data_IF_610708574027
#
_entry.id   IF_610708574027
#
_cell.length_a   1.000
_cell.length_b   1.000
_cell.length_c   1.000
_cell.angle_alpha   90.00
_cell.angle_beta   90.00
_cell.angle_gamma   90.00
#
_symmetry.space_group_name_H-M   'P 1'
#
loop_
_entity.id
_entity.type
_entity.pdbx_description
1 polymer ?
#
# COMPACT_ATOMS: atom_id res chain seq x y z
N UNK A 1 -2.78 -9.15 25.27
CA UNK A 1 -2.83 -8.51 24.18
C UNK A 1 -3.11 -8.30 22.77
N UNK A 2 -1.80 -8.61 22.45
CA UNK A 2 -1.65 -8.29 20.60
C UNK A 2 -3.04 -9.97 19.88
N UNK A 3 -2.43 -11.01 20.98
CA UNK A 3 -4.03 -11.80 20.32
C UNK A 3 -5.31 -11.31 20.50
N UNK A 4 -6.04 -10.39 21.73
CA UNK A 4 -6.86 -9.69 21.65
C UNK A 4 -7.07 -8.79 20.21
N UNK A 5 -6.33 -7.81 20.37
CA UNK A 5 -6.22 -6.75 19.60
C UNK A 5 -6.11 -7.82 17.92
N UNK A 6 -5.75 -8.50 17.50
CA UNK A 6 -5.91 -9.54 16.24
C UNK A 6 -7.55 -9.53 16.06
N UNK A 7 -8.47 -10.07 17.42
CA UNK A 7 -9.73 -10.42 17.40
C UNK A 7 -10.42 -9.79 17.15
N UNK A 8 -10.39 -8.27 17.29
CA UNK A 8 -10.49 -7.08 17.43
C UNK A 8 -10.55 -6.48 16.05
N UNK A 9 -9.64 -6.17 15.31
CA UNK A 9 -9.23 -6.16 14.16
C UNK A 9 -9.11 -6.65 12.85
N UNK A 10 -9.06 -8.00 12.57
CA UNK A 10 -8.79 -8.59 11.56
C UNK A 10 -10.14 -8.37 11.40
N UNK A 11 -11.01 -8.99 11.22
CA UNK A 11 -12.40 -8.61 10.01
C UNK A 11 -12.81 -7.53 9.74
N UNK A 12 -11.98 -6.03 9.96
CA UNK A 12 -12.35 -4.91 9.44
C UNK A 12 -11.40 -4.48 8.54
N UNK A 13 -9.92 -5.64 8.29
CA UNK A 13 -9.06 -5.02 7.32
C UNK A 13 -9.74 -5.81 6.37
N UNK A 14 -8.79 -5.33 5.28
CA UNK A 14 -9.25 -5.64 3.71
C UNK A 14 -7.87 -5.72 3.00
N UNK A 15 -7.74 -6.93 2.03
CA UNK A 15 -6.81 -6.21 1.08
C UNK A 15 -7.62 -5.66 -0.34
N UNK A 16 -7.09 -5.09 -1.28
CA UNK A 16 -7.50 -4.02 -2.12
C UNK A 16 -6.50 -4.85 -3.40
N UNK A 17 -7.00 -6.11 -4.36
CA UNK A 17 -5.51 -6.38 -5.25
C UNK A 17 -6.44 -6.16 -6.34
N UNK A 18 -5.23 -5.83 -7.59
CA UNK A 18 -6.18 -5.18 -8.59
C UNK A 18 -5.44 -6.08 -9.74
N UNK A 19 -6.28 -6.48 -11.08
CA UNK A 19 -5.76 -7.33 -12.05
C UNK A 19 -5.52 -6.76 -12.75
N UNK A 20 -4.97 -6.77 -14.33
CA UNK A 20 -5.01 -6.63 -15.64
C UNK A 20 -5.13 -8.18 -16.36
N UNK A 21 -6.65 -8.23 -16.66
CA UNK A 21 -7.04 -9.52 -16.91
C UNK A 21 -7.20 -10.07 -15.45
N UNK A 22 -6.52 -11.69 -15.85
CA UNK A 22 -6.08 -12.75 -14.80
C UNK A 22 -4.77 -12.42 -14.39
N UNK A 23 -3.72 -11.59 -14.46
CA UNK A 23 -3.00 -11.39 -14.08
C UNK A 23 -2.54 -10.16 -12.86
N UNK A 24 -2.26 -10.28 -11.84
CA UNK A 24 -1.93 -9.32 -10.40
C UNK A 24 -0.96 -8.83 -10.70
N UNK A 25 -1.32 -7.19 -10.83
CA UNK A 25 -0.14 -5.87 -10.80
C UNK A 25 0.00 -5.24 -10.02
N UNK A 26 -1.06 -5.15 -8.98
CA UNK A 26 -1.06 -4.57 -7.48
C UNK A 26 -1.95 -5.07 -6.50
N UNK A 27 -1.21 -4.47 -4.85
CA UNK A 27 -2.11 -4.54 -3.85
C UNK A 27 -1.73 -3.51 -2.91
N UNK A 28 -2.90 -3.34 -2.16
CA UNK A 28 -2.90 -2.61 -0.73
C UNK A 28 -3.77 -3.05 0.23
N UNK A 29 -3.93 -2.66 1.27
CA UNK A 29 -4.83 -2.74 2.20
C UNK A 29 -5.63 -1.59 2.86
N UNK A 30 -6.52 -1.94 2.89
CA UNK A 30 -8.02 -0.92 3.32
C UNK A 30 -8.54 -1.48 4.93
N UNK A 31 -9.49 -0.66 5.42
CA UNK A 31 -10.11 -1.09 6.51
C UNK A 31 -11.72 -0.18 6.81
N UNK A 32 -12.08 -0.81 7.53
CA UNK A 32 -13.62 -0.40 6.97
C UNK A 32 -14.27 0.49 8.53
N UNK A 33 -14.22 1.86 8.71
CA UNK A 33 -14.96 2.61 9.62
C UNK A 33 -16.56 3.60 9.24
N UNK A 34 -17.65 2.69 9.71
CA UNK A 34 -19.09 2.95 9.92
C UNK A 34 -18.95 2.48 8.30
N UNK A 35 -19.65 2.82 7.39
CA UNK A 35 -20.14 2.69 6.09
C UNK A 35 -19.11 2.83 4.96
N UNK A 36 -17.96 3.21 5.54
CA UNK A 36 -16.27 3.46 4.82
C UNK A 36 -15.65 2.84 4.60
N UNK A 37 -14.90 3.00 3.10
CA UNK A 37 -13.51 2.39 3.44
C UNK A 37 -12.36 3.19 3.33
N UNK A 38 -11.58 2.92 4.05
CA UNK A 38 -10.52 3.75 3.94
C UNK A 38 -9.08 3.28 3.66
N UNK A 39 -9.04 3.57 3.01
CA UNK A 39 -7.24 3.57 2.29
C UNK A 39 -6.26 4.67 1.98
N UNK A 40 -5.23 4.46 1.11
CA UNK A 40 -4.53 5.80 0.32
C UNK A 40 -5.23 5.69 -0.33
N UNK A 41 -4.64 6.72 -1.16
CA UNK A 41 -5.03 7.11 -2.64
C UNK A 41 -4.39 6.81 -3.55
N UNK A 42 -2.95 6.43 -3.52
CA UNK A 42 -2.17 5.85 -4.31
C UNK A 42 -2.72 4.16 -4.40
N UNK A 43 -3.09 3.53 -3.18
CA UNK A 43 -3.57 2.39 -4.08
C UNK A 43 -4.64 1.82 -4.59
N UNK A 44 -5.78 3.42 -4.48
CA UNK A 44 -6.72 3.35 -5.62
C UNK A 44 -6.45 3.68 -6.85
N UNK A 45 -5.21 4.17 -7.44
CA UNK A 45 -4.49 5.06 -8.14
C UNK A 45 -3.67 3.91 -8.92
N UNK A 46 -4.23 2.84 -9.54
CA UNK A 46 -3.44 1.72 -10.54
C UNK A 46 -3.50 1.98 -11.75
N UNK A 47 -2.75 2.27 -12.43
CA UNK A 47 -2.72 2.33 -14.14
C UNK A 47 -3.04 0.51 -14.59
N UNK A 48 -3.39 0.66 -15.94
CA UNK A 48 -3.80 -0.38 -16.53
C UNK A 48 -4.51 -1.81 -15.75
N UNK A 49 -5.14 -1.63 -14.31
CA UNK A 49 -6.19 -2.27 -13.94
C UNK A 49 -6.99 -2.46 -14.50
N UNK A 50 -7.54 -3.70 -15.21
CA UNK A 50 -9.10 -3.91 -15.21
C UNK A 50 -10.59 -4.10 -14.09
N UNK A 51 -9.70 -4.99 -13.40
CA UNK A 51 -10.75 -4.96 -12.10
C UNK A 51 -10.14 -4.92 -10.51
N UNK A 52 -10.73 -5.21 -9.60
CA UNK A 52 -10.17 -4.72 -7.96
C UNK A 52 -11.06 -5.77 -7.90
N UNK A 53 -10.54 -6.64 -6.55
CA UNK A 53 -10.81 -7.79 -5.41
C UNK A 53 -10.52 -7.22 -4.22
N UNK A 54 -11.71 -7.10 -3.45
CA UNK A 54 -11.68 -6.58 -1.77
C UNK A 54 -11.89 -7.97 -1.39
N UNK A 55 -11.11 -8.13 -0.36
CA UNK A 55 -11.03 -9.77 0.55
C UNK A 55 -11.15 -9.54 2.03
N UNK A 56 -11.69 -10.13 2.83
CA UNK A 56 -11.89 -10.04 3.74
C UNK A 56 -11.46 -11.29 4.26
N UNK A 57 -10.70 -11.61 5.23
CA UNK A 57 -10.01 -12.45 5.69
C UNK A 57 -11.04 -13.07 7.56
N UNK A 58 -10.80 -14.43 7.43
CA UNK A 58 -11.36 -14.80 8.61
C UNK A 58 -10.23 -14.90 10.21
N UNK A 59 -10.20 -15.16 11.07
CA UNK A 59 -9.95 -15.75 12.66
C UNK A 59 -8.52 -16.26 11.42
N UNK A 60 -7.93 -16.93 11.14
CA UNK A 60 -7.33 -17.53 10.62
C UNK A 60 -5.94 -16.87 9.58
N UNK A 61 -6.51 -15.70 9.23
CA UNK A 61 -5.74 -14.37 8.71
C UNK A 61 -5.59 -14.97 7.02
N UNK A 62 -5.78 -16.03 6.68
CA UNK A 62 -5.92 -16.40 5.32
C UNK A 62 -7.47 -17.02 4.71
N UNK A 63 -7.80 -17.36 5.33
CA UNK A 63 -9.46 -17.54 4.73
C UNK A 63 -10.48 -16.51 3.93
N UNK A 64 -11.11 -16.87 3.27
CA UNK A 64 -12.20 -15.84 3.06
C UNK A 64 -13.09 -15.80 3.90
N UNK A 65 -13.48 -14.17 4.86
CA UNK A 65 -14.91 -14.79 4.96
C UNK A 65 -16.04 -13.64 4.23
N UNK A 66 -15.41 -12.81 3.09
CA UNK A 66 -16.29 -11.89 2.74
C UNK A 66 -15.77 -11.45 1.07
N UNK A 67 -15.88 -11.74 0.09
CA UNK A 67 -14.97 -11.09 -0.86
C UNK A 67 -16.09 -10.38 -1.91
N UNK A 68 -15.29 -9.48 -2.89
CA UNK A 68 -16.27 -8.80 -3.87
C UNK A 68 -15.10 -8.26 -5.37
N UNK A 69 -15.29 -8.75 -5.96
CA UNK A 69 -14.69 -8.17 -7.69
C UNK A 69 -15.74 -7.55 -7.86
N UNK A 70 -14.87 -6.31 -8.65
CA UNK A 70 -15.41 -5.28 -9.65
C UNK A 70 -14.64 -4.55 -10.43
N UNK A 71 -15.51 -3.80 -11.21
CA UNK A 71 -14.21 -3.30 -12.31
C UNK A 71 -13.63 -1.84 -11.56
N UNK A 72 -12.42 -1.77 -12.49
CA UNK A 72 -11.75 -0.70 -11.22
C UNK A 72 -12.27 0.48 -11.96
N UNK A 73 -13.33 1.23 -12.85
CA UNK A 73 -14.09 2.40 -12.51
C UNK A 73 -15.44 2.04 -11.64
N UNK A 74 -15.97 1.38 -11.52
CA UNK A 74 -16.87 1.08 -10.48
C UNK A 74 -16.39 1.28 -9.08
N UNK A 75 -14.99 0.59 -8.89
CA UNK A 75 -14.38 0.85 -7.84
C UNK A 75 -14.26 2.42 -7.21
N UNK A 76 -13.29 2.77 -8.14
CA UNK A 76 -13.25 4.04 -8.07
C UNK A 76 -14.48 5.10 -8.42
N UNK A 77 -15.59 4.99 -9.25
CA UNK A 77 -16.80 5.69 -8.62
C UNK A 77 -17.18 6.04 -6.98
N UNK A 78 -17.02 4.93 -6.34
CA UNK A 78 -17.44 4.50 -5.02
C UNK A 78 -16.08 5.49 -4.16
N UNK A 79 -15.50 6.49 -4.68
CA UNK A 79 -14.19 8.04 -3.94
C UNK A 79 -15.56 8.71 -3.71
N UNK A 80 -15.69 8.88 -2.63
CA UNK A 80 -16.47 9.87 -1.66
C UNK A 80 -15.30 11.41 -1.52
N UNK A 81 -13.97 11.12 -1.13
CA UNK A 81 -12.93 12.14 -0.95
C UNK A 81 -12.06 11.54 -0.41
N UNK A 82 -10.91 12.26 -1.31
CA UNK A 82 -9.41 11.53 -1.09
C UNK A 82 -8.17 12.66 -1.38
N UNK A 83 -6.83 12.81 -0.71
CA UNK A 83 -5.99 13.94 -0.95
C UNK A 83 -4.85 12.84 -1.88
N UNK A 84 -3.94 13.42 -2.90
CA UNK A 84 -2.92 12.81 -3.54
C UNK A 84 -1.54 12.45 -2.97
N UNK A 85 -0.96 11.73 -3.23
CA UNK A 85 -0.01 10.92 -2.60
C UNK A 85 1.12 12.05 -2.42
N UNK A 86 1.44 13.42 -3.36
CA UNK A 86 1.99 14.34 -2.51
C UNK A 86 1.24 14.92 -2.16
N UNK A 87 0.36 14.53 -1.03
CA UNK A 87 -0.27 15.38 0.20
C UNK A 87 -0.50 14.30 1.15
N UNK A 88 -1.62 14.40 1.39
CA UNK A 88 -2.14 13.41 2.70
C UNK A 88 -2.18 12.39 2.11
N UNK A 89 -2.35 11.19 1.13
CA UNK A 89 -2.77 10.29 0.61
C UNK A 89 -3.15 9.32 1.19
N UNK A 90 -4.72 9.56 1.39
CA UNK A 90 -5.89 9.21 1.81
C UNK A 90 -6.98 8.99 0.89
N UNK A 91 -8.12 8.06 0.77
CA UNK A 91 -8.98 7.78 -0.19
C UNK A 91 -10.13 7.06 0.96
N UNK A 92 -11.45 7.77 0.61
CA UNK A 92 -13.04 7.40 1.81
C UNK A 92 -13.07 6.99 0.40
N UNK A 93 -13.97 5.90 0.44
CA UNK A 93 -14.88 5.32 -0.80
C UNK A 93 -16.47 4.51 0.20
N UNK A 94 -17.12 4.90 -0.54
CA UNK A 94 -18.38 4.26 -0.60
C UNK A 94 -18.61 2.78 0.08
N UNK A 95 -18.88 2.08 1.24
CA UNK A 95 -18.49 0.78 1.13
C UNK A 95 -20.01 0.32 1.90
N UNK A 96 -21.30 0.86 1.59
CA UNK A 96 -22.46 0.26 1.23
C UNK A 96 -22.38 -0.96 0.46
N UNK A 97 -22.03 -2.03 0.06
CA UNK A 97 -21.78 -3.31 -0.41
C UNK A 97 -22.64 -4.45 0.44
N UNK A 98 -23.66 -5.10 -0.18
CA UNK A 98 -24.67 -5.92 0.60
C UNK A 98 -23.49 -7.23 0.86
N UNK A 99 -22.74 -7.39 0.51
CA UNK A 99 -21.31 -8.53 0.90
C UNK A 99 -20.98 -8.20 2.09
N UNK A 100 -20.60 -6.61 2.39
CA UNK A 100 -19.96 -5.95 3.64
C UNK A 100 -20.46 -5.23 5.09
N UNK A 101 -21.71 -5.80 4.45
CA UNK A 101 -23.07 -5.05 5.47
C UNK A 101 -22.58 -5.63 6.75
N UNK A 102 -21.90 -7.27 7.01
CA UNK A 102 -21.54 -7.69 8.35
C UNK A 102 -20.30 -7.44 8.77
N UNK A 103 -19.62 -6.51 7.81
CA UNK A 103 -17.95 -6.59 8.73
C UNK A 103 -18.10 -5.49 9.63
N UNK A 104 -17.39 -5.37 10.76
CA UNK A 104 -17.46 -4.90 11.94
C UNK A 104 -17.06 -3.43 10.91
N UNK A 105 -16.88 -2.41 11.84
CA UNK A 105 -16.53 -1.01 11.87
C UNK A 105 -15.32 -1.21 12.54
N UNK A 106 -14.42 -0.43 12.25
CA UNK A 106 -12.68 -0.06 13.36
C UNK A 106 -13.11 1.84 13.62
N UNK A 107 -13.28 1.95 15.00
CA UNK A 107 -12.83 3.50 15.27
C UNK A 107 -12.03 4.16 15.17
N UNK A 108 -11.96 5.21 14.84
CA UNK A 108 -11.02 6.49 15.07
C UNK A 108 -10.46 6.86 16.45
N UNK A 109 -9.19 7.13 16.78
CA UNK A 109 -8.90 7.76 17.85
C UNK A 109 -9.28 9.82 17.53
N UNK A 110 -9.94 10.01 18.86
CA UNK A 110 -10.39 11.07 18.22
C UNK A 110 -8.87 12.20 19.15
N UNK A 111 -8.01 11.66 19.99
CA UNK A 111 -6.57 11.78 20.10
C UNK A 111 -5.46 11.90 19.11
N UNK A 112 -4.96 13.70 19.10
CA UNK A 112 -4.38 14.35 18.44
C UNK A 112 -2.94 14.23 18.86
N UNK A 113 -2.84 13.55 19.87
CA UNK A 113 -1.53 13.83 20.89
C UNK A 113 -1.47 12.04 21.33
N UNK A 114 -0.21 12.08 20.36
CA UNK A 114 0.75 10.71 20.63
C UNK A 114 1.85 10.84 21.54
N UNK A 115 2.31 9.76 22.12
CA UNK A 115 3.82 9.95 22.75
C UNK A 115 4.82 9.55 21.99
N UNK A 116 5.70 9.98 21.70
CA UNK A 116 7.26 8.83 21.18
C UNK A 116 7.49 7.99 22.01
N UNK A 117 7.65 6.88 21.69
CA UNK A 117 8.15 5.37 22.49
C UNK A 117 6.28 4.42 22.90
N UNK A 118 5.49 5.30 22.47
CA UNK A 118 4.42 4.05 22.50
C UNK A 118 4.25 2.93 22.00
N UNK A 119 3.89 1.87 22.12
CA UNK A 119 3.67 0.84 21.71
C UNK A 119 2.42 1.20 20.54
N UNK A 120 2.74 0.42 19.45
CA UNK A 120 1.71 0.37 18.30
C UNK A 120 1.53 -0.88 17.59
N UNK A 121 0.49 -1.06 16.75
CA UNK A 121 0.38 -1.81 16.29
C UNK A 121 -0.19 -1.80 15.01
N UNK A 122 -0.42 -2.44 13.69
CA UNK A 122 -0.76 -2.35 11.75
C UNK A 122 -0.82 -3.44 11.23
N UNK A 123 -2.09 -3.69 10.61
CA UNK A 123 -2.39 -4.37 9.83
C UNK A 123 -2.45 -4.67 8.49
N UNK A 124 -2.25 -5.24 8.19
CA UNK A 124 -1.61 -5.15 6.76
C UNK A 124 -1.45 -6.81 5.86
N UNK A 125 -1.52 -6.83 4.06
CA UNK A 125 -1.15 -7.58 3.56
C UNK A 125 -0.15 -7.67 2.38
N UNK A 126 0.82 -7.75 3.31
CA UNK A 126 2.28 -7.27 2.94
C UNK A 126 2.96 -8.60 1.75
N UNK A 127 3.78 -7.94 0.86
CA UNK A 127 4.48 -8.80 -0.47
C UNK A 127 3.57 -9.27 -1.36
N UNK A 128 2.15 -9.11 -1.12
CA UNK A 128 0.77 -9.48 -1.91
C UNK A 128 0.87 -10.73 -1.09
N UNK A 129 0.86 -11.50 -0.17
CA UNK A 129 0.51 -12.58 -0.11
C UNK A 129 -1.07 -12.54 0.52
N UNK A 130 -1.44 -13.80 0.72
CA UNK A 130 -3.18 -13.52 0.65
C UNK A 130 -3.54 -13.25 2.34
N UNK A 131 -2.25 -13.45 2.99
CA UNK A 131 -2.64 -13.47 4.52
C UNK A 131 -2.74 -12.18 5.03
N UNK A 132 -3.59 -12.16 6.05
CA UNK A 132 -3.22 -10.48 6.86
C UNK A 132 -2.34 -10.93 8.00
N UNK A 133 -1.19 -9.59 8.21
CA UNK A 133 -0.69 -9.65 9.23
C UNK A 133 -0.94 -8.69 9.92
N UNK A 134 -0.43 -9.11 11.44
CA UNK A 134 -0.15 -7.88 12.23
C UNK A 134 1.21 -7.84 12.45
N UNK A 135 1.46 -6.49 12.62
CA UNK A 135 2.89 -5.86 12.92
C UNK A 135 3.03 -5.17 14.22
N UNK A 136 4.36 -5.33 15.34
CA UNK A 136 4.19 -4.53 16.20
C UNK A 136 5.49 -3.47 16.06
N UNK A 137 5.75 -2.41 16.26
CA UNK A 137 6.78 -1.34 16.88
C UNK A 137 6.15 -0.01 18.09
N UNK A 138 7.38 0.82 18.01
CA UNK A 138 6.65 1.80 18.47
C UNK A 138 6.68 3.44 17.74
N UNK A 139 5.94 4.55 17.73
CA UNK A 139 6.19 5.57 17.60
C UNK A 139 7.45 6.20 18.08
N UNK A 140 8.73 6.13 17.03
CA UNK A 140 9.84 6.23 16.82
C UNK A 140 9.95 8.13 16.81
N UNK A 141 9.10 8.79 15.90
CA UNK A 141 9.07 10.18 15.97
C UNK A 141 7.87 10.64 15.62
N UNK A 142 7.54 11.52 15.64
CA UNK A 142 6.68 13.02 14.81
C UNK A 142 7.21 13.82 14.03
N UNK A 143 6.39 14.50 13.05
CA UNK A 143 6.93 15.17 12.54
C UNK A 143 6.06 16.07 11.21
N UNK A 144 6.44 17.12 10.62
CA UNK A 144 5.28 18.02 9.60
C UNK A 144 5.97 17.99 8.31
N UNK A 145 5.76 17.91 7.17
CA UNK A 145 6.53 18.27 5.97
C UNK A 145 5.37 18.16 5.28
N UNK A 146 5.75 19.77 4.49
CA UNK A 146 4.92 19.96 3.38
C UNK A 146 3.24 19.91 3.89
N UNK A 147 3.11 20.14 4.97
CA UNK A 147 1.85 20.72 5.70
C UNK A 147 0.95 18.93 6.19
N UNK A 148 2.04 18.11 6.02
CA UNK A 148 1.64 17.17 6.30
C UNK A 148 2.15 16.02 7.52
N UNK A 149 1.22 15.35 8.77
CA UNK A 149 1.40 15.53 9.71
C UNK A 149 1.92 13.63 9.41
N UNK A 150 3.17 13.50 9.53
CA UNK A 150 3.72 11.84 10.36
C UNK A 150 4.18 11.12 11.29
N UNK A 151 3.48 9.96 11.20
CA UNK A 151 3.96 9.28 12.29
C UNK A 151 4.93 8.11 12.02
N UNK A 152 6.47 8.85 12.35
CA UNK A 152 6.99 7.55 11.69
C UNK A 152 6.97 6.55 13.47
N UNK A 153 7.45 5.19 12.66
CA UNK A 153 7.63 4.04 13.67
C UNK A 153 8.92 3.01 13.37
N UNK A 154 9.36 2.82 14.52
CA UNK A 154 10.49 1.40 14.64
C UNK A 154 10.19 0.02 13.79
N UNK A 155 9.43 -0.48 13.05
CA UNK A 155 8.95 -1.33 12.55
C UNK A 155 9.06 -1.24 10.93
N UNK A 156 8.95 -2.21 10.49
CA UNK A 156 9.25 -2.51 8.73
C UNK A 156 7.90 -2.08 7.87
N UNK A 157 7.45 -1.20 7.40
CA UNK A 157 6.29 -1.28 6.33
C UNK A 157 7.17 -1.95 4.89
N UNK A 158 6.10 -2.79 4.69
CA UNK A 158 6.10 -3.39 3.37
C UNK A 158 5.18 -3.14 2.29
N UNK A 159 5.85 -3.26 0.90
CA UNK A 159 4.63 -2.95 -0.05
C UNK A 159 3.42 -3.81 0.16
N UNK A 160 1.83 -3.68 -0.18
CA UNK A 160 1.01 -4.08 0.35
C UNK A 160 0.52 -3.58 1.93
N UNK A 161 1.26 -3.12 2.85
CA UNK A 161 0.85 -2.78 3.79
C UNK A 161 0.41 -0.97 3.81
N UNK A 162 0.45 -0.31 2.78
CA UNK A 162 -0.04 0.68 2.40
C UNK A 162 -2.07 0.83 2.22
N UNK A 163 -2.40 1.93 3.28
CA UNK A 163 -3.79 1.85 3.24
C UNK A 163 -4.24 0.72 4.66
N UNK A 164 -3.55 0.27 6.00
CA UNK A 164 -3.83 -0.52 6.56
C UNK A 164 -3.37 0.74 7.92
N UNK A 165 -4.86 0.19 8.81
CA UNK A 165 -4.86 0.58 9.58
C UNK A 165 -3.62 0.77 10.86
N UNK A 166 -3.29 2.16 11.77
CA UNK A 166 -2.08 1.83 12.58
C UNK A 166 -3.25 1.98 13.30
N UNK A 167 -2.79 1.30 15.16
CA UNK A 167 -3.55 0.88 16.11
C UNK A 167 -2.86 1.37 17.02
N UNK A 168 -3.48 2.16 18.16
CA UNK A 168 -3.07 2.23 19.94
C UNK A 168 -3.53 0.94 20.02
N UNK A 169 -2.39 -0.37 20.21
CA UNK A 169 -2.90 -1.59 21.21
C UNK A 169 -3.62 -1.35 22.66
N UNK A 170 -3.41 -0.89 23.34
CA UNK A 170 -4.05 -0.36 24.93
C UNK A 170 -5.60 0.03 24.48
N UNK A 171 -6.18 0.90 23.58
CA UNK A 171 -7.66 1.22 23.04
C UNK A 171 -8.03 0.60 22.06
N UNK A 172 -7.31 -0.21 20.97
CA UNK A 172 -8.05 -1.26 19.61
C UNK A 172 -8.09 0.36 18.98
N UNK A 173 -7.95 1.84 18.99
CA UNK A 173 -8.67 2.52 17.97
C UNK A 173 -7.17 2.59 16.75
N UNK A 174 -7.65 3.36 15.70
CA UNK A 174 -7.29 3.77 14.57
C UNK A 174 -6.71 4.57 15.11
N UNK A 175 -5.12 4.84 14.82
CA UNK A 175 -4.63 6.30 15.46
C UNK A 175 -3.52 7.07 13.91
N UNK A 176 -3.58 6.28 13.08
CA UNK A 176 -3.16 6.93 11.56
C UNK A 176 -3.53 5.87 10.59
N UNK A 177 -3.23 5.88 9.60
CA UNK A 177 -3.16 5.28 8.15
C UNK A 177 -1.46 4.98 7.29
N UNK A 178 -1.14 3.36 7.61
CA UNK A 178 0.01 2.93 6.88
C UNK A 178 0.12 4.03 5.40
N UNK A 179 1.61 4.29 5.38
CA UNK A 179 1.45 4.29 3.81
C UNK A 179 3.78 3.97 4.06
N UNK A 180 3.26 4.38 2.74
CA UNK A 180 5.32 3.90 2.78
C UNK A 180 5.58 5.49 2.07
N UNK A 181 6.73 6.14 2.81
CA UNK A 181 7.31 7.51 2.53
C UNK A 181 8.51 7.22 1.84
N UNK A 182 8.55 7.90 0.25
CA UNK A 182 10.10 7.52 -0.34
C UNK A 182 11.00 8.03 0.36
N UNK A 183 11.87 7.55 1.11
CA UNK A 183 13.50 7.77 1.66
C UNK A 183 14.36 7.74 0.46
N UNK A 184 15.40 8.37 0.68
CA UNK A 184 16.29 8.76 -0.44
C UNK A 184 16.93 7.59 -1.15
N UNK A 185 16.98 6.51 -0.37
CA UNK A 185 17.33 5.32 -1.05
C UNK A 185 16.16 5.05 -2.12
N UNK A 186 15.21 5.24 -1.46
CA UNK A 186 14.04 4.69 -2.82
C UNK A 186 14.41 5.97 -4.09
N UNK A 187 14.62 6.78 -3.77
CA UNK A 187 14.64 7.60 -5.15
C UNK A 187 15.77 7.07 -5.75
N UNK A 188 16.90 7.12 -5.45
CA UNK A 188 18.11 6.65 -6.01
C UNK A 188 17.66 5.32 -6.73
N UNK A 189 16.92 4.67 -6.36
CA UNK A 189 16.41 3.58 -6.97
C UNK A 189 16.00 3.53 -8.06
N UNK A 190 14.90 4.22 -8.19
CA UNK A 190 13.89 5.12 -9.04
C UNK A 190 14.88 5.60 -10.21
N UNK A 191 15.78 6.38 -9.96
CA UNK A 191 15.79 6.93 -10.78
C UNK A 191 17.26 5.72 -11.53
N UNK A 192 17.96 4.81 -11.18
CA UNK A 192 18.49 3.72 -11.59
C UNK A 192 17.37 2.96 -12.34
N UNK A 193 16.19 2.65 -11.50
CA UNK A 193 15.59 1.78 -12.57
C UNK A 193 14.69 2.59 -14.00
N UNK A 194 15.14 4.10 -13.78
CA UNK A 194 14.74 4.90 -14.89
C UNK A 194 15.79 4.81 -16.57
N UNK A 195 16.86 4.63 -15.66
CA UNK A 195 18.40 4.77 -16.31
C UNK A 195 18.15 2.95 -16.87
N UNK A 196 17.73 2.06 -16.30
CA UNK A 196 17.78 1.06 -17.26
C UNK A 196 16.88 0.69 -18.00
N UNK A 197 15.28 1.49 -18.02
CA UNK A 197 14.29 1.87 -18.69
C UNK A 197 15.14 2.25 -20.29
N UNK A 198 15.47 3.43 -20.08
CA UNK A 198 15.52 3.92 -20.97
C UNK A 198 17.04 2.95 -21.80
N UNK A 199 17.48 3.06 -21.39
CA UNK A 199 19.39 1.90 -22.21
C UNK A 199 18.32 0.73 -22.75
N UNK A 200 17.28 0.23 -21.97
CA UNK A 200 16.75 -0.85 -22.46
C UNK A 200 15.75 -0.55 -23.74
N UNK A 201 15.32 0.45 -23.97
CA UNK A 201 14.51 1.52 -25.10
C UNK A 201 15.81 1.62 -26.50
N UNK A 202 16.68 2.46 -26.20
CA UNK A 202 17.59 2.65 -26.80
C UNK A 202 18.30 1.49 -27.69
N UNK A 203 18.21 0.09 -26.87
CA UNK A 203 18.94 -0.87 -27.04
C UNK A 203 17.75 -1.78 -27.87
N UNK A 204 16.97 -1.92 -27.82
CA UNK A 204 15.40 -2.22 -28.97
C UNK A 204 15.60 -1.40 -29.88
N UNK A 205 15.84 0.15 -29.86
CA UNK A 205 15.66 0.66 -31.09
C UNK A 205 16.60 0.46 -32.02
N UNK A 206 18.13 0.41 -31.40
CA UNK A 206 19.02 -0.33 -32.46
C UNK A 206 19.22 -1.74 -33.07
N UNK A 207 18.12 -2.78 -32.57
CA UNK A 207 18.16 -3.63 -32.80
C UNK A 207 17.62 -3.76 -34.30
N UNK A 208 16.84 -2.57 -34.42
CA UNK A 208 15.33 -2.71 -35.76
C UNK A 208 16.41 -2.08 -36.98
N UNK A 209 18.12 -1.58 -36.29
CA UNK A 209 18.90 -0.97 -37.89
C UNK A 209 19.52 -2.09 -38.57
N UNK A 210 19.62 -3.16 -37.91
CA UNK A 210 21.19 -4.27 -38.95
C UNK A 210 21.17 -4.90 -37.44
N UNK A 211 21.43 -6.27 -37.49
CA UNK A 211 21.63 -7.42 -36.81
C UNK A 211 23.15 -7.20 -36.56
N UNK A 212 24.19 -6.84 -35.99
CA UNK A 212 25.75 -7.49 -36.22
C UNK A 212 26.05 -8.47 -34.99
N UNK A 213 26.84 -9.57 -35.74
CA UNK A 213 27.09 -10.68 -35.37
C UNK A 213 28.72 -10.77 -34.60
N UNK A 214 29.34 -10.57 -33.62
CA UNK A 214 30.59 -11.23 -33.69
C UNK A 214 30.24 -12.21 -32.33
N UNK A 215 31.31 -13.26 -33.06
CA UNK A 215 31.68 -14.71 -32.72
C UNK A 215 30.03 -15.70 -32.09
N UNK A 216 29.22 -14.97 -33.23
CA UNK A 216 27.84 -15.92 -32.66
C UNK A 216 26.65 -15.00 -32.19
N UNK A 217 27.35 -14.08 -31.10
CA UNK A 217 26.65 -13.46 -30.31
C UNK A 217 26.42 -12.13 -30.74
N UNK A 218 24.57 -11.51 -30.80
CA UNK A 218 24.05 -10.22 -31.22
C UNK A 218 24.67 -9.53 -29.52
N UNK A 219 25.76 -8.48 -29.74
CA UNK A 219 26.23 -7.75 -28.76
C UNK A 219 24.63 -6.96 -27.97
N UNK A 220 23.76 -6.44 -29.03
CA UNK A 220 23.15 -5.34 -28.73
C UNK A 220 21.79 -6.35 -28.01
N UNK A 221 21.52 -7.76 -28.21
CA UNK A 221 20.89 -8.95 -27.27
C UNK A 221 21.31 -8.83 -25.80
N UNK A 222 22.51 -9.72 -26.30
CA UNK A 222 23.24 -9.73 -24.85
C UNK A 222 23.37 -8.46 -23.99
N UNK A 223 23.30 -7.13 -24.31
CA UNK A 223 23.42 -5.81 -23.87
C UNK A 223 21.66 -5.37 -23.00
N UNK A 224 20.85 -5.85 -24.08
CA UNK A 224 19.61 -5.90 -23.45
C UNK A 224 19.13 -6.83 -22.23
N UNK A 225 19.58 -8.21 -22.59
CA UNK A 225 19.26 -9.25 -21.37
C UNK A 225 20.24 -8.58 -20.01
N UNK A 226 21.08 -8.36 -19.98
CA UNK A 226 22.09 -7.60 -18.72
C UNK A 226 21.33 -6.23 -18.29
N UNK A 227 20.60 -5.59 -18.63
CA UNK A 227 19.83 -4.44 -18.81
C UNK A 227 18.86 -4.80 -17.85
N UNK A 228 18.36 -5.95 -18.40
CA UNK A 228 16.94 -6.40 -18.44
C UNK A 228 16.90 -6.89 -16.78
N UNK A 229 18.14 -7.85 -16.82
CA UNK A 229 18.46 -8.46 -15.60
C UNK A 229 18.44 -7.51 -14.30
N UNK A 230 19.81 -6.47 -14.57
CA UNK A 230 20.15 -5.68 -13.64
C UNK A 230 18.90 -4.80 -13.17
N UNK A 231 17.76 -4.32 -14.53
CA UNK A 231 16.49 -3.93 -13.40
C UNK A 231 15.93 -4.55 -12.40
N UNK A 232 15.24 -6.03 -13.31
CA UNK A 232 15.38 -6.81 -11.80
C UNK A 232 15.64 -6.86 -10.90
N UNK A 233 16.84 -7.30 -10.47
CA UNK A 233 17.94 -7.17 -9.41
C UNK A 233 17.52 -6.25 -8.24
N UNK A 234 17.70 -4.98 -9.26
CA UNK A 234 17.66 -3.70 -8.52
C UNK A 234 15.92 -3.06 -7.99
N UNK A 235 15.48 -3.74 -8.71
CA UNK A 235 13.92 -3.79 -8.05
C UNK A 235 13.92 -4.65 -6.70
N UNK A 236 14.49 -5.88 -7.18
CA UNK A 236 14.16 -7.04 -5.86
C UNK A 236 14.74 -6.13 -4.74
N UNK A 237 15.94 -5.36 -4.99
CA UNK A 237 16.56 -5.15 -4.21
C UNK A 237 15.94 -3.79 -3.16
N UNK A 238 15.17 -3.07 -4.44
CA UNK A 238 14.25 -1.40 -3.78
C UNK A 238 13.52 -2.57 -3.01
N UNK A 239 12.84 -3.46 -3.17
CA UNK A 239 11.47 -3.85 -2.27
C UNK A 239 11.95 -4.91 -0.88
N UNK A 240 13.29 -5.22 -1.17
CA UNK A 240 13.96 -5.71 0.01
C UNK A 240 14.20 -4.93 0.86
N UNK A 241 14.69 -3.61 0.50
CA UNK A 241 15.35 -2.37 1.13
C UNK A 241 14.97 -1.83 2.39
N UNK A 242 13.99 -2.81 2.93
CA UNK A 242 13.32 -1.71 4.30
C UNK A 242 14.07 -1.91 5.52
N UNK A 243 14.33 -0.59 5.71
CA UNK A 243 15.30 -0.15 6.98
C UNK A 243 14.90 0.07 8.28
N UNK A 244 13.53 -1.07 8.59
CA UNK A 244 12.80 -1.08 9.50
C UNK A 244 12.28 0.39 10.34
N UNK A 245 12.07 1.17 9.30
CA UNK A 245 11.58 2.35 9.72
C UNK A 245 10.09 2.23 8.36
N UNK A 246 9.10 2.87 9.00
CA UNK A 246 7.62 2.88 8.49
C UNK A 246 6.95 4.40 9.05
N UNK A 247 5.96 4.24 8.19
CA UNK A 247 5.16 5.67 8.17
C UNK A 247 3.85 5.63 8.46
N UNK A 248 3.09 6.26 8.91
CA UNK A 248 1.37 6.32 8.82
C UNK A 248 1.27 7.91 8.54
N UNK A 249 0.16 8.40 8.19
CA UNK A 249 -0.29 9.38 8.03
C UNK A 249 -1.45 9.88 9.81
N UNK A 250 -1.26 10.87 10.33
CA UNK A 250 -1.96 11.07 10.95
C UNK A 250 -3.62 11.18 10.55
N UNK A 251 -4.64 10.83 11.50
CA UNK A 251 -6.03 11.16 11.14
C UNK A 251 -7.26 12.83 11.40
N UNK A 252 -6.32 13.56 11.35
CA UNK A 252 -6.69 14.81 11.20
C UNK A 252 -7.69 15.40 9.53
N UNK A 253 -7.23 14.77 8.61
CA UNK A 253 -7.58 15.35 6.81
C UNK A 253 -8.99 14.51 7.26
N UNK A 254 -8.82 13.02 7.35
CA UNK A 254 -9.68 11.86 7.34
C UNK A 254 -10.78 12.23 8.34
N UNK A 255 -10.72 12.47 9.61
CA UNK A 255 -11.77 13.12 10.57
C UNK A 255 -12.87 13.93 9.79
N UNK A 256 -11.63 15.34 9.23
CA UNK A 256 -12.60 16.21 9.10
C UNK A 256 -13.31 16.01 7.77
N UNK A 257 -12.86 15.01 6.60
CA UNK A 257 -13.50 14.51 5.70
C UNK A 257 -14.60 13.66 5.93
N UNK A 258 -14.83 12.85 6.87
CA UNK A 258 -15.89 11.57 7.62
C UNK A 258 -16.54 12.61 7.56
N UNK A 259 -16.44 13.90 8.83
CA UNK A 259 -17.26 14.89 9.44
C UNK A 259 -18.54 15.52 8.33
N UNK A 260 -17.79 15.93 7.10
CA UNK A 260 -18.48 16.58 5.60
C UNK A 260 -19.67 15.31 5.29
N UNK A 261 -19.25 14.07 5.72
CA UNK A 261 -19.63 12.94 4.93
C UNK A 261 -20.69 12.40 5.25
N UNK A 262 -21.37 13.05 6.59
CA UNK A 262 -22.34 12.52 7.63
C UNK A 262 -23.61 13.09 6.49
#
# INVERSE_FOLDING_TARGET
MYRDLWKAIYKSVCSITYFNNDERIASGTGFKVGNKLITNNHVIQVPQATHALLRFVNEDGHIDFASKSMSVTDFRAKLLDGMPENSWDYAILDFDIPEFITIPSLQLSTQDVFQIGQLVAFFGFQFEQPNLSIHSGILSSRFISADVKYLQLDASVNQGNSGGPLIDPRTAEVIGVITRKATGLTKQFDELLNSFSENIRVLRQASHGGRIQMFGIDPIDFFEVNQTQMAKISQEIKRSANVGVGYAYELEKIRESLNYLK
#
